data_IF_674233169098
#
_entry.id   IF_674233169098
#
_cell.length_a   1.000
_cell.length_b   1.000
_cell.length_c   1.000
_cell.angle_alpha   90.00
_cell.angle_beta   90.00
_cell.angle_gamma   90.00
#
_symmetry.space_group_name_H-M   'P 1'
#
loop_
_entity.id
_entity.type
_entity.pdbx_description
1 polymer ?
#
# COMPACT_ATOMS: atom_id res chain seq x y z
N UNK A 1 2.16 -5.32 18.41
CA UNK A 1 2.81 -4.49 17.17
C UNK A 1 2.84 -3.40 17.05
N UNK A 2 4.02 -2.48 17.14
CA UNK A 2 3.50 -1.31 16.87
C UNK A 2 3.74 -0.82 15.17
N UNK A 3 3.02 0.77 14.93
CA UNK A 3 2.84 1.21 13.11
C UNK A 3 4.96 0.84 12.62
N UNK A 4 6.01 0.73 13.29
CA UNK A 4 6.90 1.00 13.12
C UNK A 4 7.35 -0.59 12.61
N UNK A 5 6.93 -1.24 13.67
CA UNK A 5 7.28 -2.90 13.22
C UNK A 5 6.55 -3.67 12.00
N UNK A 6 5.13 -3.17 12.22
CA UNK A 6 4.52 -3.61 10.84
C UNK A 6 5.07 -3.11 9.88
N UNK A 7 5.46 -1.74 9.57
CA UNK A 7 6.27 -1.18 8.36
C UNK A 7 6.82 -1.96 8.27
N UNK A 8 7.70 -2.63 9.12
CA UNK A 8 9.29 -3.22 8.99
C UNK A 8 8.97 -4.55 8.38
N UNK A 9 8.13 -5.41 8.60
CA UNK A 9 7.96 -7.10 8.25
C UNK A 9 7.40 -6.26 7.01
N UNK A 10 6.51 -5.58 6.25
CA UNK A 10 5.82 -5.90 5.23
C UNK A 10 7.02 -4.83 4.33
N UNK A 11 7.82 -3.67 4.80
CA UNK A 11 9.04 -3.43 3.74
C UNK A 11 10.10 -5.16 3.32
N UNK A 12 10.09 -5.89 4.77
CA UNK A 12 10.98 -6.95 4.17
C UNK A 12 10.11 -7.57 3.40
N UNK A 13 9.28 -8.32 3.25
CA UNK A 13 7.90 -9.30 2.87
C UNK A 13 8.38 -8.98 1.65
N UNK A 14 7.89 -7.47 1.04
CA UNK A 14 8.04 -6.79 -0.34
C UNK A 14 9.72 -7.46 -0.77
N UNK A 15 10.53 -6.86 -0.36
CA UNK A 15 11.86 -7.26 -0.88
C UNK A 15 12.16 -8.26 -1.28
N UNK A 16 12.01 -9.40 -0.39
CA UNK A 16 11.90 -11.07 -0.52
C UNK A 16 10.84 -11.55 -1.45
N UNK A 17 9.78 -10.78 -1.73
CA UNK A 17 8.93 -11.69 -2.22
C UNK A 17 8.26 -12.88 -1.78
N UNK A 18 8.13 -12.42 -0.20
CA UNK A 18 7.53 -13.17 0.40
C UNK A 18 6.16 -13.09 1.16
N UNK A 19 5.29 -13.92 1.22
CA UNK A 19 4.16 -13.40 1.77
C UNK A 19 4.01 -13.85 3.53
N UNK A 20 2.99 -13.05 3.66
CA UNK A 20 2.86 -12.74 5.40
C UNK A 20 1.78 -13.21 5.71
N UNK A 21 1.22 -13.37 7.21
CA UNK A 21 0.03 -13.84 7.50
C UNK A 21 -0.37 -12.63 7.73
N UNK A 22 -2.12 -12.24 7.22
CA UNK A 22 -2.30 -11.10 7.53
C UNK A 22 -2.72 -10.52 8.85
N UNK A 23 -2.45 -9.25 9.35
CA UNK A 23 -2.43 -8.86 10.60
C UNK A 23 -3.37 -9.18 11.21
N UNK A 24 -4.49 -8.53 10.17
CA UNK A 24 -6.30 -9.52 10.88
C UNK A 24 -6.41 -10.85 12.03
N UNK A 25 -5.67 -11.45 11.24
CA UNK A 25 -5.68 -12.92 11.62
C UNK A 25 -4.67 -13.13 13.29
N UNK A 26 -3.90 -11.70 13.25
CA UNK A 26 -3.27 -12.28 14.79
C UNK A 26 -3.69 -11.16 15.59
N UNK A 27 -5.06 -11.01 15.34
CA UNK A 27 -5.83 -10.00 16.21
C UNK A 27 -5.19 -8.47 16.19
N UNK A 28 -4.61 -8.18 15.02
CA UNK A 28 -4.41 -6.54 14.74
C UNK A 28 -5.36 -5.62 13.90
N UNK A 29 -5.73 -4.79 14.47
CA UNK A 29 -7.00 -4.03 13.70
C UNK A 29 -6.24 -2.07 13.97
N UNK A 30 -6.22 -1.91 12.61
CA UNK A 30 -5.52 -0.99 12.47
C UNK A 30 -6.76 -0.10 11.56
N UNK A 31 -6.85 1.75 12.53
CA UNK A 31 -7.72 2.66 11.82
C UNK A 31 -7.28 2.78 10.14
N UNK A 32 -7.92 3.73 9.73
CA UNK A 32 -7.56 3.73 8.42
C UNK A 32 -6.48 4.98 8.31
N UNK A 33 -6.35 5.68 8.94
CA UNK A 33 -5.08 6.31 9.39
C UNK A 33 -3.67 5.84 9.46
N UNK A 34 -3.91 4.77 10.38
CA UNK A 34 -2.50 4.15 10.75
C UNK A 34 -2.50 2.83 9.54
N UNK A 35 -2.94 2.74 8.81
CA UNK A 35 -2.72 1.92 7.65
C UNK A 35 -1.87 2.83 6.56
N UNK A 36 -2.45 3.91 6.25
CA UNK A 36 -1.94 4.96 5.82
C UNK A 36 -0.29 5.50 6.45
N UNK A 37 -0.36 5.86 7.33
CA UNK A 37 0.91 5.66 7.88
C UNK A 37 2.08 4.68 7.88
N UNK A 38 1.51 3.45 8.37
CA UNK A 38 2.19 2.03 7.45
C UNK A 38 2.66 2.20 6.25
N UNK A 39 1.80 2.57 5.56
CA UNK A 39 2.00 2.50 4.25
C UNK A 39 2.75 3.65 3.88
N UNK A 40 3.29 4.85 4.18
CA UNK A 40 4.03 6.10 4.45
C UNK A 40 5.65 5.63 4.62
N UNK A 41 5.56 4.69 6.11
CA UNK A 41 6.62 4.09 6.06
C UNK A 41 7.51 3.24 5.35
N UNK A 42 6.74 2.27 4.56
CA UNK A 42 7.26 1.75 3.91
C UNK A 42 7.63 1.65 2.54
N UNK A 43 6.98 3.00 2.18
CA UNK A 43 7.49 3.99 0.60
C UNK A 43 8.81 4.55 1.00
N UNK A 44 9.06 4.69 2.49
CA UNK A 44 10.43 5.29 2.80
C UNK A 44 11.61 4.14 3.03
N UNK A 45 10.73 2.99 3.33
CA UNK A 45 11.75 2.17 3.37
C UNK A 45 12.43 1.39 2.38
N UNK A 46 11.53 1.39 1.37
CA UNK A 46 11.64 1.11 0.13
C UNK A 46 12.14 1.93 -1.16
N UNK A 47 12.72 3.60 -0.45
CA UNK A 47 13.14 4.37 -1.15
C UNK A 47 12.21 4.90 -2.81
N UNK A 48 11.15 4.51 -2.21
CA UNK A 48 9.71 5.05 -3.16
C UNK A 48 9.05 6.73 -2.60
N UNK A 49 10.44 7.48 -2.76
CA UNK A 49 9.34 9.10 -1.99
C UNK A 49 8.91 10.15 -2.90
N UNK A 50 9.40 9.77 -4.39
CA UNK A 50 8.88 11.07 -4.52
C UNK A 50 7.68 10.41 -5.62
N UNK A 51 6.38 11.51 -4.54
CA UNK A 51 5.07 11.23 -5.50
C UNK A 51 5.15 12.10 -6.37
N UNK A 52 4.23 11.81 -7.41
CA UNK A 52 3.90 11.99 -8.60
C UNK A 52 2.38 11.97 -9.12
N UNK A 53 1.67 11.61 -8.55
CA UNK A 53 0.68 11.42 -8.53
C UNK A 53 -0.45 10.13 -7.55
N UNK A 54 -1.92 10.55 -7.94
CA UNK A 54 -2.42 9.51 -6.75
C UNK A 54 -3.71 8.90 -7.53
N UNK A 55 -3.43 7.59 -7.38
CA UNK A 55 -4.47 6.40 -7.13
C UNK A 55 -5.66 6.53 -6.29
N UNK A 56 -6.89 6.54 -7.06
CA UNK A 56 -8.25 6.35 -6.12
C UNK A 56 -9.00 4.85 -6.41
N UNK A 57 -8.96 3.83 -5.44
CA UNK A 57 -9.48 2.75 -5.64
C UNK A 57 -10.83 2.38 -4.65
N UNK A 58 -11.19 1.26 -5.11
CA UNK A 58 -12.78 0.80 -4.18
C UNK A 58 -13.75 1.55 -3.95
N UNK A 59 -14.15 2.60 -5.49
CA UNK A 59 -14.83 3.68 -5.74
C UNK A 59 -16.84 3.14 -5.65
N UNK A 60 -16.79 1.49 -5.92
CA UNK A 60 -18.28 1.09 -5.98
C UNK A 60 -18.69 0.74 -4.59
N UNK A 61 -19.50 1.19 -4.33
CA UNK A 61 -20.59 1.38 -3.07
C UNK A 61 -20.64 0.53 -2.60
N UNK A 62 -21.43 -1.01 -3.25
CA UNK A 62 -22.41 -1.84 -3.48
C UNK A 62 -21.22 -2.60 -3.02
N UNK A 63 -19.92 -2.57 -2.92
CA UNK A 63 -18.35 -3.71 -2.00
C UNK A 63 -18.48 -3.33 -0.72
N UNK A 64 -18.88 -1.79 -0.53
CA UNK A 64 -18.33 -1.62 0.54
C UNK A 64 -18.20 -2.06 2.20
N UNK A 65 -19.74 -2.63 2.03
CA UNK A 65 -20.32 -3.10 3.28
C UNK A 65 -19.75 -4.46 3.34
N UNK A 66 -19.38 -5.29 2.43
CA UNK A 66 -18.75 -6.93 2.12
C UNK A 66 -17.42 -6.67 2.78
N UNK A 67 -16.80 -5.41 2.98
CA UNK A 67 -15.20 -5.49 3.12
C UNK A 67 -14.95 -4.29 4.23
N UNK A 68 -16.32 -3.67 4.77
CA UNK A 68 -16.45 -2.83 6.18
C UNK A 68 -15.39 -1.52 5.72
N UNK A 69 -15.90 -1.12 4.83
CA UNK A 69 -15.46 0.19 3.92
C UNK A 69 -16.35 1.09 3.77
N UNK A 70 -16.35 2.48 3.90
CA UNK A 70 -17.23 3.56 4.13
C UNK A 70 -16.40 4.70 3.55
N UNK A 71 -15.82 4.84 2.33
CA UNK A 71 -14.65 5.72 1.68
C UNK A 71 -14.08 4.55 0.70
N UNK A 72 -14.16 5.55 -0.54
CA UNK A 72 -12.95 5.22 -1.33
C UNK A 72 -11.61 5.20 -0.91
N UNK A 73 -10.72 4.18 -1.23
CA UNK A 73 -9.53 4.18 -0.73
C UNK A 73 -8.03 5.02 -1.49
N UNK A 74 -7.54 5.21 -1.41
CA UNK A 74 -6.06 5.98 -2.31
C UNK A 74 -4.71 5.72 -2.04
N UNK A 75 -4.21 5.70 -3.10
CA UNK A 75 -2.65 5.61 -3.10
C UNK A 75 -2.02 6.55 -4.06
N UNK A 76 0.04 6.64 -3.45
CA UNK A 76 0.36 7.40 -4.19
C UNK A 76 0.62 6.67 -4.92
N UNK A 77 1.08 7.42 -6.36
CA UNK A 77 2.26 6.79 -7.65
C UNK A 77 3.23 7.36 -7.26
N UNK A 78 4.00 6.66 -7.28
CA UNK A 78 5.64 6.91 -7.11
C UNK A 78 6.44 7.07 -8.56
N UNK A 79 7.30 7.49 -8.87
CA UNK A 79 7.99 7.94 -9.67
C UNK A 79 8.40 6.46 -9.93
N UNK A 80 8.87 5.50 -9.16
CA UNK A 80 9.71 3.99 -9.45
C UNK A 80 8.51 3.47 -10.26
N UNK A 81 7.10 3.61 -10.01
CA UNK A 81 6.06 2.66 -10.29
C UNK A 81 5.58 3.12 -11.45
N UNK A 82 5.99 4.02 -12.28
CA UNK A 82 5.39 4.57 -13.92
C UNK A 82 6.74 4.40 -14.80
N UNK A 83 6.18 3.36 -16.04
CA UNK A 83 6.72 3.46 -17.14
C UNK A 83 6.52 4.09 -18.36
N UNK A 84 7.03 4.73 -19.41
CA UNK A 84 6.48 5.62 -19.62
C UNK A 84 6.31 4.47 -21.55
N UNK A 85 5.53 4.53 -21.88
CA UNK A 85 5.17 3.82 -23.50
C UNK A 85 6.37 4.91 -23.93
N UNK A 86 6.35 5.68 -24.30
CA UNK A 86 7.55 6.18 -25.16
C UNK A 86 8.70 5.68 -25.03
N UNK A 87 9.19 5.71 -23.47
CA UNK A 87 10.23 4.64 -23.72
C UNK A 87 10.86 3.37 -23.80
N UNK A 88 10.10 3.06 -25.22
CA UNK A 88 9.84 1.48 -25.25
C UNK A 88 9.07 0.48 -24.71
N UNK A 89 9.49 -0.58 -24.11
CA UNK A 89 8.57 -1.16 -24.10
C UNK A 89 8.66 -1.28 -22.92
N UNK A 90 6.68 -1.30 -22.92
CA UNK A 90 6.12 -1.64 -21.37
C UNK A 90 6.74 -2.66 -20.53
N UNK A 91 7.55 -3.18 -19.85
CA UNK A 91 7.81 -3.91 -18.83
C UNK A 91 7.09 -3.94 -17.77
N UNK A 92 6.44 -5.19 -18.37
CA UNK A 92 5.46 -5.75 -17.00
C UNK A 92 6.24 -6.50 -16.14
#
# INVERSE_FOLDING_TARGET
MNIEEIASEVSSSISLAKQIEPFSKRGLVLSLQEAYDVAGIVRQKLGQTEIIGRKIGFTNRNIWNVYNVDQPIWGPITKNSISFFESNFLKI
#
